data_IF_681434230218
#
_entry.id   IF_681434230218
#
_cell.length_a   1.000
_cell.length_b   1.000
_cell.length_c   1.000
_cell.angle_alpha   90.00
_cell.angle_beta   90.00
_cell.angle_gamma   90.00
#
_symmetry.space_group_name_H-M   'P 1'
#
loop_
_entity.id
_entity.type
_entity.pdbx_description
1 polymer ?
#
# COMPACT_ATOMS: atom_id res chain seq x y z
N UNK A 1 -5.10 -22.46 -17.53
CA UNK A 1 -4.45 -20.70 -17.25
C UNK A 1 -4.68 -19.74 -16.10
N UNK A 2 -4.37 -19.63 -15.04
CA UNK A 2 -4.85 -19.23 -13.84
C UNK A 2 -4.26 -17.64 -13.72
N UNK A 3 -4.72 -16.80 -14.57
CA UNK A 3 -4.40 -15.61 -14.21
C UNK A 3 -5.44 -15.06 -13.01
N UNK A 4 -4.92 -15.35 -11.94
CA UNK A 4 -5.32 -14.79 -10.39
C UNK A 4 -4.48 -13.27 -10.19
N UNK A 5 -5.98 -12.34 -10.95
CA UNK A 5 -5.54 -10.92 -10.67
C UNK A 5 -4.87 -10.73 -9.27
N UNK A 6 -4.03 -9.91 -8.81
CA UNK A 6 -3.66 -9.58 -7.76
C UNK A 6 -4.81 -9.03 -6.89
N UNK A 7 -5.26 -9.74 -5.44
CA UNK A 7 -6.07 -9.27 -4.73
C UNK A 7 -5.91 -7.93 -4.82
N UNK A 8 -7.37 -6.81 -4.83
CA UNK A 8 -6.80 -5.62 -4.62
C UNK A 8 -6.84 -5.05 -3.18
N UNK A 9 -7.66 -5.69 -2.46
CA UNK A 9 -7.09 -5.80 -0.93
C UNK A 9 -5.30 -5.80 -0.57
N UNK A 10 -4.62 -6.06 -1.48
CA UNK A 10 -3.52 -6.30 -0.64
C UNK A 10 -2.79 -5.22 -1.33
N UNK A 11 -3.34 -4.56 -2.80
CA UNK A 11 -2.91 -3.53 -2.99
C UNK A 11 -3.14 -2.56 -2.01
N UNK A 12 -4.44 -2.51 -1.74
CA UNK A 12 -4.66 -1.32 -0.58
C UNK A 12 -3.78 -1.46 0.56
N UNK A 13 -3.98 -2.55 0.80
CA UNK A 13 -2.66 -2.63 2.28
C UNK A 13 -1.44 -2.07 2.09
N UNK A 14 -0.97 -2.33 0.70
CA UNK A 14 0.71 -2.03 0.46
C UNK A 14 1.04 -0.83 0.24
N UNK A 15 -0.27 0.26 -0.29
CA UNK A 15 -0.20 1.57 -0.68
C UNK A 15 -0.71 2.25 0.55
N UNK A 16 -1.84 1.77 1.85
CA UNK A 16 -1.61 2.30 3.23
C UNK A 16 0.17 2.23 4.01
N UNK A 17 0.14 0.73 4.01
CA UNK A 17 1.86 0.40 4.69
C UNK A 17 2.73 1.04 4.11
N UNK A 18 2.92 1.89 2.97
CA UNK A 18 3.95 2.62 1.92
C UNK A 18 3.48 4.08 2.23
N UNK A 19 2.60 4.53 2.42
CA UNK A 19 2.06 5.74 3.02
C UNK A 19 2.34 6.15 4.74
N UNK A 20 2.17 5.18 5.04
CA UNK A 20 2.26 4.72 6.74
C UNK A 20 3.46 5.00 7.29
N UNK A 21 4.65 4.38 6.73
CA UNK A 21 6.44 4.59 6.72
C UNK A 21 6.85 5.44 5.76
N UNK A 22 6.37 5.88 4.87
CA UNK A 22 6.75 7.44 4.91
C UNK A 22 6.13 8.70 5.77
N UNK A 23 4.95 8.44 6.34
CA UNK A 23 4.52 9.86 7.03
C UNK A 23 5.24 9.25 8.73
N UNK A 24 5.53 8.31 8.81
CA UNK A 24 6.74 7.64 10.26
C UNK A 24 7.92 8.24 9.72
N UNK A 25 8.73 8.31 8.77
CA UNK A 25 10.05 8.51 8.65
C UNK A 25 9.96 10.03 8.71
N UNK A 26 8.67 10.65 7.80
CA UNK A 26 8.98 12.72 7.97
C UNK A 26 8.15 13.13 9.04
N UNK A 27 7.81 12.59 10.31
CA UNK A 27 7.00 13.22 11.03
C UNK A 27 6.64 12.14 12.31
N UNK A 28 8.23 12.14 12.79
CA UNK A 28 7.85 10.94 13.72
C UNK A 28 7.93 11.62 14.66
N UNK A 29 7.91 12.83 15.30
CA UNK A 29 7.57 13.61 16.57
C UNK A 29 5.76 13.42 17.09
N UNK A 30 5.00 14.05 15.27
CA UNK A 30 3.38 13.82 15.34
C UNK A 30 2.54 12.50 15.80
N UNK A 31 3.55 11.49 15.79
CA UNK A 31 3.10 10.42 15.52
C UNK A 31 1.89 9.69 16.83
N UNK A 32 1.71 10.18 18.22
CA UNK A 32 1.57 10.89 19.31
C UNK A 32 -0.06 11.67 19.33
N UNK A 33 -0.73 12.33 18.37
CA UNK A 33 -1.63 12.78 18.27
C UNK A 33 -2.71 11.58 17.70
N UNK A 34 -3.61 11.60 18.37
CA UNK A 34 -4.90 10.59 17.94
C UNK A 34 -5.46 11.13 17.05
N UNK A 35 -5.19 12.39 16.41
CA UNK A 35 -6.31 13.24 14.93
C UNK A 35 -5.22 12.35 13.69
N UNK A 36 -3.89 11.55 13.96
CA UNK A 36 -3.25 11.49 13.29
C UNK A 36 -3.66 9.91 12.85
N UNK A 37 -3.79 9.25 13.92
CA UNK A 37 -4.44 7.67 14.17
C UNK A 37 -5.42 7.40 13.44
N UNK A 38 -6.80 8.39 13.77
CA UNK A 38 -8.05 8.31 13.04
C UNK A 38 -8.09 8.95 11.74
N UNK A 39 -6.54 9.92 11.24
CA UNK A 39 -6.57 9.78 9.97
C UNK A 39 -6.17 8.56 9.19
N UNK A 40 -4.97 8.23 9.29
CA UNK A 40 -4.54 6.94 9.13
C UNK A 40 -5.63 5.70 8.96
N UNK A 41 -6.46 5.73 9.95
CA UNK A 41 -7.36 4.46 9.43
C UNK A 41 -8.38 4.94 8.76
N UNK A 42 -8.79 5.89 8.81
CA UNK A 42 -10.19 6.48 7.87
C UNK A 42 -9.51 6.74 6.16
N UNK A 43 -8.22 7.26 5.84
CA UNK A 43 -7.45 6.62 4.93
C UNK A 43 -7.69 5.28 4.10
N UNK A 44 -7.02 4.03 5.36
CA UNK A 44 -7.12 2.86 4.77
C UNK A 44 -8.87 2.36 4.48
N UNK A 45 -9.40 2.56 5.39
CA UNK A 45 -11.21 2.19 4.96
C UNK A 45 -11.54 3.06 3.92
N UNK A 46 -11.34 3.74 3.36
CA UNK A 46 -11.48 4.59 2.27
C UNK A 46 -10.69 4.40 0.85
N UNK A 47 -9.79 3.69 1.29
CA UNK A 47 -8.44 2.74 0.60
C UNK A 47 -9.52 1.75 -0.15
N UNK A 48 -9.31 1.03 0.87
CA UNK A 48 -9.95 -0.50 1.05
C UNK A 48 -11.89 -0.30 0.35
N UNK A 49 -12.55 0.43 1.02
CA UNK A 49 -13.64 0.21 0.39
C UNK A 49 -13.74 0.90 -1.13
N UNK A 50 -13.09 1.86 -1.28
CA UNK A 50 -12.85 2.47 -3.03
C UNK A 50 -12.43 0.87 -3.76
N UNK A 51 -11.13 0.14 -3.69
CA UNK A 51 -10.31 -0.41 -4.26
C UNK A 51 -11.33 -1.79 -4.23
N UNK A 52 -12.46 -2.28 -3.14
CA UNK A 52 -13.55 -2.85 -2.79
C UNK A 52 -14.72 -2.63 -3.62
N UNK A 53 -14.75 -2.06 -4.11
CA UNK A 53 -15.95 -1.54 -4.58
C UNK A 53 -15.86 -1.42 -6.18
N UNK A 54 -14.84 -0.52 -6.34
CA UNK A 54 -14.24 -1.01 -8.01
C UNK A 54 -13.78 -2.22 -8.25
N UNK A 55 -13.55 -3.17 -7.14
CA UNK A 55 -13.26 -4.45 -7.32
C UNK A 55 -13.58 -5.41 -9.02
N UNK A 56 -15.20 -5.09 -8.91
CA UNK A 56 -16.31 -6.09 -9.89
C UNK A 56 -16.10 -4.91 -10.95
N UNK A 57 -15.47 -3.50 -11.07
CA UNK A 57 -15.74 -3.46 -12.46
C UNK A 57 -14.84 -3.31 -13.43
N UNK A 58 -15.49 -4.02 -14.80
CA UNK A 58 -14.69 -3.86 -15.45
C UNK A 58 -12.58 -3.71 -15.74
N UNK A 59 -11.76 -4.02 -16.10
CA UNK A 59 -10.62 -3.77 -16.54
C UNK A 59 -10.10 -2.61 -17.00
N UNK A 60 -11.34 -2.25 -17.98
CA UNK A 60 -11.36 -0.77 -18.38
C UNK A 60 -11.12 0.23 -17.60
N UNK A 61 -12.20 0.08 -16.37
CA UNK A 61 -11.69 1.13 -15.47
C UNK A 61 -10.53 1.31 -14.30
N UNK A 62 -9.52 0.42 -14.65
CA UNK A 62 -8.80 0.14 -13.50
C UNK A 62 -7.54 1.39 -13.66
N UNK A 63 -7.10 1.90 -15.03
CA UNK A 63 -6.78 2.85 -14.84
C UNK A 63 -6.85 4.34 -13.88
N UNK A 64 -8.00 4.69 -13.99
CA UNK A 64 -8.94 6.06 -13.43
C UNK A 64 -9.14 5.46 -11.52
N UNK A 65 -9.37 4.55 -11.71
CA UNK A 65 -9.01 3.88 -10.59
C UNK A 65 -7.98 4.18 -9.48
N UNK A 66 -7.31 3.78 -10.07
CA UNK A 66 -5.18 3.70 -9.62
C UNK A 66 -5.07 5.28 -9.61
N UNK A 67 -5.40 6.42 -10.90
CA UNK A 67 -5.28 7.39 -10.64
C UNK A 67 -5.95 8.10 -8.89
N UNK A 68 -7.18 7.56 -9.01
CA UNK A 68 -7.86 8.05 -7.80
C UNK A 68 -7.23 7.82 -6.69
N UNK A 69 -6.79 6.22 -6.23
CA UNK A 69 -5.91 6.08 -5.68
C UNK A 69 -4.42 6.98 -4.83
N UNK A 70 -3.94 6.92 -6.05
CA UNK A 70 -2.67 7.82 -6.02
C UNK A 70 -3.15 9.09 -5.53
N UNK A 71 -4.17 9.91 -5.92
CA UNK A 71 -4.89 11.08 -6.02
C UNK A 71 -5.25 11.02 -4.23
N UNK A 72 -5.97 10.29 -3.76
CA UNK A 72 -6.15 10.13 -2.46
C UNK A 72 -4.58 9.86 -0.89
N UNK A 73 -3.58 8.89 -2.02
CA UNK A 73 -2.31 8.61 -1.34
C UNK A 73 -1.45 10.31 -1.26
N UNK A 74 -1.73 10.98 -2.21
CA UNK A 74 -0.71 12.22 -2.22
C UNK A 74 -1.51 13.23 -1.44
N UNK A 75 -3.30 13.47 -1.26
CA UNK A 75 -3.60 14.43 -0.53
C UNK A 75 -3.16 13.73 1.14
N UNK A 76 -3.25 12.44 1.65
CA UNK A 76 -3.22 11.70 2.77
C UNK A 76 -1.65 12.29 3.20
N UNK A 77 -0.47 12.47 2.14
CA UNK A 77 0.69 12.88 2.45
C UNK A 77 1.33 14.06 2.58
N UNK A 78 0.16 14.94 2.16
CA UNK A 78 0.17 16.06 2.36
C UNK A 78 -0.60 16.78 3.42
N UNK A 79 -1.28 16.03 3.72
CA UNK A 79 -2.51 16.55 4.81
C UNK A 79 -1.77 15.91 6.61
N UNK A 80 -0.94 14.88 6.55
CA UNK A 80 -0.34 14.50 7.41
C UNK A 80 1.45 14.85 7.61
N UNK A 81 1.91 15.12 6.25
CA UNK A 81 3.53 15.52 6.08
C UNK A 81 3.70 16.91 6.39
N UNK A 82 2.39 17.42 5.84
CA UNK A 82 2.63 19.52 6.07
C UNK A 82 3.37 19.94 4.88
N UNK A 83 3.99 18.83 4.06
CA UNK A 83 4.95 19.41 3.38
C UNK A 83 4.21 20.52 2.17
N UNK A 84 5.54 20.87 1.45
CA UNK A 84 5.31 21.61 0.31
C UNK A 84 4.93 20.37 -1.05
N UNK A 85 3.78 20.98 -1.58
CA UNK A 85 3.34 19.81 -2.86
C UNK A 85 4.30 19.41 -3.89
N UNK A 86 5.41 19.94 -4.20
CA UNK A 86 6.48 19.23 -4.84
C UNK A 86 6.91 18.25 -4.18
N UNK A 87 7.13 18.56 -2.79
CA UNK A 87 8.11 17.25 -1.81
C UNK A 87 6.77 16.60 -1.73
N UNK A 88 5.53 16.54 -1.23
CA UNK A 88 4.69 15.22 -1.60
C UNK A 88 4.22 14.53 -2.81
N UNK A 89 4.77 15.35 -3.84
CA UNK A 89 4.03 14.83 -5.16
C UNK A 89 5.69 13.52 -5.34
N UNK A 90 6.56 13.99 -4.94
CA UNK A 90 7.67 12.80 -5.44
C UNK A 90 7.16 11.81 -3.92
N UNK A 91 7.10 11.98 -3.08
CA UNK A 91 6.99 11.02 -1.29
C UNK A 91 5.93 10.28 -2.16
N UNK A 92 4.96 10.61 -2.90
CA UNK A 92 3.79 10.25 -2.96
C UNK A 92 4.25 8.94 -4.24
N UNK A 93 5.13 9.40 -5.18
CA UNK A 93 5.20 8.84 -6.37
C UNK A 93 6.55 7.92 -5.88
N UNK A 94 7.05 8.05 -5.25
CA UNK A 94 7.79 6.56 -4.66
C UNK A 94 7.34 5.96 -3.43
N UNK A 95 6.39 6.18 -2.56
CA UNK A 95 5.40 5.41 -2.08
C UNK A 95 4.58 4.51 -2.73
N UNK A 96 4.14 4.72 -3.76
CA UNK A 96 3.26 4.29 -4.88
C UNK A 96 3.54 3.31 -6.05
N UNK A 97 4.80 3.21 -6.28
CA UNK A 97 6.27 2.44 -6.67
C UNK A 97 6.19 1.37 -5.72
N UNK A 98 6.80 1.66 -4.68
CA UNK A 98 7.19 0.51 -3.23
C UNK A 98 5.70 -0.21 -2.78
N UNK A 99 4.34 0.08 -2.86
CA UNK A 99 3.35 -0.21 -2.68
C UNK A 99 3.30 -1.22 -3.96
N UNK A 100 3.05 -1.03 -4.48
CA UNK A 100 3.35 -1.81 -6.11
C UNK A 100 4.12 -3.00 -6.24
N UNK A 101 5.16 -2.81 -5.98
CA UNK A 101 6.50 -3.42 -5.89
C UNK A 101 5.92 -4.73 -5.08
N UNK A 102 5.64 -4.20 -3.68
CA UNK A 102 5.63 -5.06 -2.58
C UNK A 102 4.40 -5.98 -3.09
N UNK A 103 3.18 -5.07 -3.33
CA UNK A 103 2.22 -6.16 -4.03
C UNK A 103 2.26 -7.01 -5.00
N UNK A 104 2.95 -6.75 -6.23
CA UNK A 104 3.68 -7.72 -6.64
C UNK A 104 4.35 -8.92 -6.23
N UNK A 105 5.68 -8.41 -5.45
CA UNK A 105 6.24 -9.31 -4.85
C UNK A 105 5.74 -10.70 -3.91
N UNK A 106 4.94 -9.94 -3.37
CA UNK A 106 4.10 -10.76 -2.45
C UNK A 106 2.99 -11.58 -3.07
N UNK A 107 2.80 -11.22 -4.39
CA UNK A 107 1.57 -12.38 -4.99
C UNK A 107 2.79 -13.26 -5.81
N UNK A 108 3.49 -13.23 -6.18
CA UNK A 108 4.57 -13.67 -7.03
C UNK A 108 5.05 -15.07 -6.04
N UNK A 109 5.49 -14.67 -5.14
CA UNK A 109 5.96 -15.61 -4.21
C UNK A 109 4.47 -16.47 -3.73
N UNK A 110 3.60 -16.41 -3.33
CA UNK A 110 2.41 -16.56 -3.11
C UNK A 110 1.62 -17.57 -4.21
N UNK A 111 1.92 -17.08 -5.68
CA UNK A 111 1.69 -17.92 -6.93
C UNK A 111 2.60 -18.94 -6.91
N UNK A 112 3.55 -19.03 -6.62
CA UNK A 112 5.01 -20.23 -6.77
C UNK A 112 4.29 -20.79 -5.33
N UNK A 113 4.43 -20.77 -4.22
CA UNK A 113 3.95 -21.34 -3.76
C UNK A 113 2.70 -22.19 -3.43
N UNK A 114 1.76 -22.04 -4.07
CA UNK A 114 0.60 -22.73 -4.26
C UNK A 114 0.67 -23.25 -5.53
N UNK A 115 1.15 -23.55 -6.35
CA UNK A 115 1.98 -23.69 -7.49
C UNK A 115 2.36 -25.28 -6.90
N UNK A 116 3.43 -25.11 -5.92
CA UNK A 116 3.58 -26.60 -5.18
C UNK A 116 3.14 -26.97 -4.16
N UNK A 117 1.62 -26.76 -3.73
CA UNK A 117 0.61 -27.24 -3.03
C UNK A 117 0.58 -27.39 -2.32
N UNK A 118 1.15 -26.02 -1.26
CA UNK A 118 1.05 -25.54 -0.24
C UNK A 118 0.25 -24.36 -0.12
N UNK A 119 -1.45 -24.67 -0.29
CA UNK A 119 -2.41 -23.84 -0.04
C UNK A 119 -3.16 -23.95 1.18
N UNK A 120 -2.34 -22.82 2.47
CA UNK A 120 -2.90 -22.39 3.60
C UNK A 120 -2.72 -20.75 3.69
N UNK A 121 -3.91 -20.96 4.17
CA UNK A 121 -4.20 -18.90 4.70
C UNK A 121 -2.91 -18.72 5.15
N UNK A 122 -2.53 -19.57 6.36
CA UNK A 122 -1.39 -19.05 7.36
C UNK A 122 0.18 -18.92 6.59
N UNK A 123 -0.01 -19.77 5.27
CA UNK A 123 1.67 -19.17 4.57
C UNK A 123 1.57 -17.92 3.95
N UNK A 124 0.09 -17.55 3.41
CA UNK A 124 -0.36 -16.03 2.60
C UNK A 124 0.50 -15.27 3.91
N UNK A 125 -0.11 -15.47 4.66
CA UNK A 125 0.03 -14.06 5.79
C UNK A 125 1.48 -14.23 6.58
N UNK A 126 1.71 -15.35 6.41
CA UNK A 126 3.60 -15.42 6.33
C UNK A 126 4.08 -14.40 5.89
N UNK A 127 4.16 -15.03 4.77
CA UNK A 127 5.18 -14.39 3.48
C UNK A 127 4.22 -12.62 3.03
N UNK A 128 3.31 -12.45 3.76
CA UNK A 128 2.73 -11.14 3.21
C UNK A 128 3.27 -10.43 4.30
N UNK A 129 3.61 -10.73 6.19
CA UNK A 129 4.30 -10.00 7.11
C UNK A 129 6.03 -9.93 6.32
N UNK A 130 6.51 -11.10 5.70
CA UNK A 130 8.00 -10.96 5.45
C UNK A 130 8.29 -10.19 4.60
N UNK A 131 7.65 -10.06 3.57
CA UNK A 131 7.61 -9.51 2.49
C UNK A 131 6.96 -7.75 2.54
N UNK A 132 6.25 -7.54 2.78
CA UNK A 132 5.96 -6.11 3.23
C UNK A 132 6.83 -5.71 4.30
N UNK A 133 6.98 -6.27 5.66
CA UNK A 133 8.01 -5.85 6.55
C UNK A 133 9.51 -5.60 6.05
N UNK A 134 9.99 -6.45 5.38
CA UNK A 134 11.04 -6.80 5.16
C UNK A 134 11.19 -5.50 4.04
N UNK A 135 10.73 -5.17 3.22
CA UNK A 135 10.47 -4.07 1.74
C UNK A 135 10.35 -2.81 2.76
N UNK A 136 9.44 -2.71 4.01
CA UNK A 136 8.97 -1.62 4.48
C UNK A 136 10.85 -1.14 5.23
N UNK A 137 10.74 -2.18 5.94
CA UNK A 137 12.31 -2.12 6.93
C UNK A 137 13.40 -1.97 5.94
N UNK A 138 13.75 -2.31 5.02
CA UNK A 138 14.96 -1.49 3.89
C UNK A 138 14.88 -0.22 3.47
N UNK A 139 13.71 0.02 2.98
CA UNK A 139 12.99 1.53 2.69
C UNK A 139 13.27 2.60 3.78
N UNK A 140 13.16 2.05 5.05
CA UNK A 140 13.24 3.23 5.79
C UNK A 140 15.19 3.11 6.29
N UNK A 141 15.48 1.85 6.31
CA UNK A 141 17.20 1.52 6.64
C UNK A 141 17.69 2.63 5.03
N UNK A 142 17.20 2.61 3.94
CA UNK A 142 17.63 3.09 2.72
C UNK A 142 17.72 5.11 2.92
N UNK A 143 16.40 5.56 3.69
CA UNK A 143 16.04 7.03 3.82
C UNK A 143 16.34 7.30 4.98
N UNK A 144 16.63 6.95 6.14
CA UNK A 144 17.08 6.87 7.78
C UNK A 144 18.63 6.83 7.62
#
# INVERSE_FOLDING_TARGET
MLYQDIPRIYTAIAEWGACLVYLYMLKREKMKSAHFLIGVLLMLALQCAFLVATGNVSEVLWIPCMIIAVAIMYVFLMVGGSMKPLGAGYCCARAFVLAEFVASLQWQIVSIVQVRGIQSFWTEILITIIIFGGCFVIDIYLEG
#
